data_IF_218307274278
#
_entry.id   IF_218307274278
#
_cell.length_a   1.000
_cell.length_b   1.000
_cell.length_c   1.000
_cell.angle_alpha   90.00
_cell.angle_beta   90.00
_cell.angle_gamma   90.00
#
_symmetry.space_group_name_H-M   'P 1'
#
loop_
_entity.id
_entity.type
_entity.pdbx_description
1 polymer ?
#
# COMPACT_ATOMS: atom_id res chain seq x y z
N UNK A 1 -34.55 -4.29 4.12
CA UNK A 1 -33.63 -5.63 3.07
C UNK A 1 -33.10 -6.65 4.37
N UNK A 2 -34.40 -7.86 4.07
CA UNK A 2 -34.22 -8.56 5.24
C UNK A 2 -32.61 -9.46 4.81
N UNK A 3 -31.47 -9.40 5.37
CA UNK A 3 -30.20 -9.89 5.52
C UNK A 3 -30.84 -11.59 6.33
N UNK A 4 -31.00 -12.71 5.17
CA UNK A 4 -31.30 -13.88 5.80
C UNK A 4 -30.53 -14.86 6.33
N UNK A 5 -30.55 -15.91 7.27
CA UNK A 5 -29.86 -16.65 8.38
C UNK A 5 -29.28 -17.14 7.74
N UNK A 6 -28.59 -16.95 6.72
CA UNK A 6 -27.17 -17.96 6.33
C UNK A 6 -25.55 -17.34 6.77
N UNK A 7 -25.97 -17.46 8.11
CA UNK A 7 -24.34 -17.77 8.58
C UNK A 7 -23.79 -19.10 8.45
N UNK A 8 -22.67 -18.61 7.88
CA UNK A 8 -21.79 -19.86 7.16
C UNK A 8 -21.01 -19.88 8.01
N UNK A 9 -21.29 -21.17 8.66
CA UNK A 9 -20.45 -21.90 9.70
C UNK A 9 -19.04 -22.67 9.01
N UNK A 10 -18.09 -21.30 8.84
CA UNK A 10 -16.47 -21.47 8.22
C UNK A 10 -15.94 -23.09 9.46
N UNK A 11 -16.65 -24.17 9.09
CA UNK A 11 -15.46 -25.19 9.52
C UNK A 11 -14.18 -25.35 8.98
N UNK A 12 -12.92 -24.94 10.10
CA UNK A 12 -11.64 -24.83 9.40
C UNK A 12 -11.26 -25.82 8.90
N UNK A 13 -10.81 -26.01 7.88
CA UNK A 13 -10.12 -27.15 7.01
C UNK A 13 -8.87 -27.67 7.32
N UNK A 14 -8.23 -26.98 8.14
CA UNK A 14 -6.91 -27.23 8.81
C UNK A 14 -7.40 -26.43 10.72
N UNK A 15 -6.04 -27.34 11.40
CA UNK A 15 -5.71 -26.78 12.29
C UNK A 15 -5.30 -25.45 12.51
N UNK A 16 -5.74 -24.46 13.72
CA UNK A 16 -4.76 -23.16 14.24
C UNK A 16 -3.13 -23.35 13.73
N UNK A 17 -2.88 -24.36 14.39
CA UNK A 17 -1.47 -24.45 14.41
C UNK A 17 -0.69 -24.65 13.23
N UNK A 18 -1.16 -25.87 12.00
CA UNK A 18 -1.06 -25.70 10.74
C UNK A 18 -1.22 -24.51 10.16
N UNK A 19 -2.23 -23.80 9.86
CA UNK A 19 -2.04 -22.71 9.46
C UNK A 19 -1.29 -21.51 9.64
N UNK A 20 -0.84 -21.56 11.18
CA UNK A 20 0.12 -20.68 11.63
C UNK A 20 1.77 -21.43 10.95
N UNK A 21 2.23 -22.35 10.72
CA UNK A 21 3.25 -22.66 10.45
C UNK A 21 3.26 -22.76 8.65
N UNK A 22 2.27 -23.43 8.00
CA UNK A 22 2.00 -22.91 6.66
C UNK A 22 2.28 -21.37 6.19
N UNK A 23 1.69 -20.57 6.85
CA UNK A 23 1.52 -18.72 6.99
C UNK A 23 3.44 -18.60 7.12
N UNK A 24 3.62 -18.83 7.88
CA UNK A 24 5.38 -18.83 8.62
C UNK A 24 5.99 -19.61 7.05
N UNK A 25 5.60 -20.57 6.82
CA UNK A 25 6.67 -21.05 5.53
C UNK A 25 6.27 -20.12 4.29
N UNK A 26 5.29 -19.58 4.37
CA UNK A 26 4.98 -18.92 2.81
C UNK A 26 5.47 -17.72 2.72
N UNK A 27 5.59 -17.08 3.81
CA UNK A 27 6.09 -15.48 4.30
C UNK A 27 7.60 -15.52 4.06
N UNK A 28 8.61 -17.01 4.68
CA UNK A 28 9.80 -16.66 4.82
C UNK A 28 10.60 -17.19 3.14
N UNK A 29 9.30 -17.71 2.71
CA UNK A 29 9.94 -17.83 1.18
C UNK A 29 9.54 -16.94 0.00
N UNK A 30 8.55 -16.44 0.20
CA UNK A 30 7.96 -15.16 -0.65
C UNK A 30 8.02 -13.88 -0.39
N UNK A 31 7.92 -13.64 0.72
CA UNK A 31 8.14 -12.06 1.24
C UNK A 31 8.85 -11.33 1.77
N UNK A 32 10.03 -12.26 2.58
CA UNK A 32 11.04 -12.11 2.77
C UNK A 32 12.49 -11.61 2.32
N UNK A 33 12.18 -10.21 2.07
CA UNK A 33 13.35 -9.17 1.51
C UNK A 33 14.54 -8.48 2.32
N UNK A 34 15.62 -8.65 2.09
CA UNK A 34 16.45 -7.99 2.36
C UNK A 34 16.23 -6.31 2.39
N UNK A 35 16.63 -5.36 3.72
CA UNK A 35 16.91 -4.19 3.25
C UNK A 35 17.34 -3.28 2.03
N UNK A 36 18.45 -3.64 1.34
CA UNK A 36 18.54 -3.51 0.09
C UNK A 36 17.77 -3.77 -1.25
N UNK A 37 16.69 -4.35 -1.12
CA UNK A 37 16.20 -4.87 -1.87
C UNK A 37 14.43 -3.92 -1.43
N UNK A 38 14.34 -3.68 -0.41
CA UNK A 38 12.73 -3.06 -0.06
C UNK A 38 13.29 -1.77 -0.37
N UNK A 39 15.11 -0.90 -0.55
CA UNK A 39 15.43 0.37 -1.20
C UNK A 39 15.25 0.34 -2.56
N UNK A 40 15.67 -0.74 -3.16
CA UNK A 40 15.27 -0.69 -4.53
C UNK A 40 14.08 -0.87 -5.29
N UNK A 41 13.04 -1.34 -4.64
CA UNK A 41 12.11 -1.19 -4.74
C UNK A 41 11.31 -0.29 -4.79
N UNK A 42 11.40 0.73 -3.72
CA UNK A 42 11.49 1.64 -3.68
C UNK A 42 11.87 2.88 -4.61
N UNK A 43 12.81 2.24 -4.89
CA UNK A 43 13.74 3.82 -6.22
C UNK A 43 13.51 3.42 -7.38
N UNK A 44 12.75 2.16 -7.81
CA UNK A 44 12.39 1.80 -8.71
C UNK A 44 11.25 1.72 -9.70
N UNK A 45 10.06 2.22 -8.40
CA UNK A 45 8.86 2.29 -8.63
C UNK A 45 8.43 3.72 -8.13
N UNK A 46 9.33 4.39 -8.57
CA UNK A 46 8.90 6.03 -7.94
C UNK A 46 8.10 6.63 -9.08
N UNK A 47 8.61 5.89 -10.29
CA UNK A 47 7.26 6.27 -11.04
C UNK A 47 5.46 6.07 -11.36
N UNK A 48 5.81 5.63 -10.50
CA UNK A 48 4.21 5.12 -9.78
C UNK A 48 3.14 4.45 -10.31
N UNK A 49 2.03 5.02 -10.89
CA UNK A 49 0.88 4.33 -12.46
C UNK A 49 1.45 4.29 -13.21
N UNK A 50 2.36 4.86 -13.61
CA UNK A 50 3.20 4.87 -14.96
C UNK A 50 4.38 3.45 -15.01
N UNK A 51 4.63 2.93 -13.83
CA UNK A 51 5.50 1.57 -13.67
C UNK A 51 4.87 0.90 -13.82
N UNK A 52 5.52 0.04 -14.61
CA UNK A 52 5.00 -1.74 -14.33
C UNK A 52 4.80 -2.76 -13.62
N UNK A 53 6.38 -2.34 -12.92
CA UNK A 53 7.06 -2.51 -11.70
C UNK A 53 6.50 -2.32 -10.54
N UNK A 54 5.76 -1.40 -10.44
CA UNK A 54 5.02 -0.51 -8.89
C UNK A 54 4.08 -1.16 -9.38
N UNK A 55 3.12 -2.14 -10.24
CA UNK A 55 1.68 -2.19 -10.40
C UNK A 55 2.09 -4.09 -9.87
N UNK A 56 2.77 -4.23 -10.21
CA UNK A 56 3.60 -5.65 -9.87
C UNK A 56 3.43 -6.35 -8.00
N UNK A 57 4.18 -4.80 -7.89
CA UNK A 57 5.40 -5.15 -6.75
C UNK A 57 3.42 -4.47 -5.51
N UNK A 58 2.92 -4.09 -6.31
CA UNK A 58 1.74 -3.85 -5.39
C UNK A 58 0.83 -5.07 -5.15
N UNK A 59 0.30 -5.89 -6.43
CA UNK A 59 0.09 -7.14 -6.08
C UNK A 59 0.24 -7.94 -4.90
N UNK A 60 1.71 -8.24 -4.85
CA UNK A 60 2.52 -9.04 -3.75
C UNK A 60 1.60 -8.61 -2.59
N UNK A 61 1.30 -7.25 -2.42
CA UNK A 61 1.25 -6.31 -0.67
C UNK A 61 -0.26 -5.61 -0.58
N UNK A 62 -0.97 -5.73 0.61
CA UNK A 62 -1.87 -5.27 1.23
C UNK A 62 -1.15 -3.63 1.40
N UNK A 63 -1.67 -2.54 0.83
CA UNK A 63 -1.87 -1.26 0.23
C UNK A 63 -2.23 -0.08 1.51
N UNK A 64 -1.73 0.83 1.75
CA UNK A 64 -2.34 1.88 2.91
C UNK A 64 -3.81 2.06 2.18
N UNK A 65 -3.59 2.03 0.50
CA UNK A 65 -5.17 2.68 0.30
C UNK A 65 -6.40 1.54 0.07
N UNK A 66 -6.17 0.27 0.27
CA UNK A 66 -6.91 -0.71 0.30
C UNK A 66 -7.01 -1.46 1.85
N UNK A 67 -5.83 -1.67 2.74
CA UNK A 67 -6.00 -2.05 4.47
C UNK A 67 -6.98 -1.80 4.82
N UNK A 68 -8.11 -0.21 4.84
CA UNK A 68 -8.97 0.00 5.45
C UNK A 68 -10.19 -1.31 5.48
N UNK A 69 -10.05 -1.59 4.04
CA UNK A 69 -11.16 -3.43 3.23
C UNK A 69 -10.92 -4.13 4.41
N UNK A 70 -9.56 -4.76 4.85
CA UNK A 70 -9.20 -5.90 5.03
C UNK A 70 -9.92 -5.81 6.63
N UNK A 71 -8.87 -4.06 7.12
CA UNK A 71 -9.30 -3.70 8.54
C UNK A 71 -10.60 -3.94 9.06
N UNK A 72 -11.56 -3.62 8.35
CA UNK A 72 -13.19 -3.32 8.66
C UNK A 72 -14.18 -4.36 8.14
N UNK A 73 -13.16 -5.53 7.79
CA UNK A 73 -13.81 -7.19 7.26
C UNK A 73 -14.68 -7.47 8.61
N UNK A 74 -16.05 -7.80 8.03
CA UNK A 74 -16.78 -8.64 9.05
C UNK A 74 -16.06 -9.82 8.67
N UNK A 75 -15.44 -10.58 9.69
CA UNK A 75 -15.29 -11.70 10.16
C UNK A 75 -15.90 -13.36 9.59
N UNK A 76 -17.85 -12.74 9.43
CA UNK A 76 -18.84 -13.95 9.27
C UNK A 76 -19.15 -14.32 7.75
N UNK A 77 -18.37 -12.85 6.97
CA UNK A 77 -18.66 -12.97 5.52
C UNK A 77 -17.94 -13.45 4.90
N UNK A 78 -17.35 -14.55 3.74
CA UNK A 78 -16.84 -15.35 3.40
C UNK A 78 -15.39 -14.46 2.57
N UNK A 79 -14.17 -14.61 2.49
CA UNK A 79 -12.64 -14.07 2.34
C UNK A 79 -12.87 -13.93 0.72
N UNK A 80 -13.21 -14.77 0.25
CA UNK A 80 -13.10 -14.89 -1.58
C UNK A 80 -13.63 -13.35 -1.89
N UNK A 81 -14.50 -12.85 -2.15
CA UNK A 81 -15.01 -11.77 -2.61
C UNK A 81 -13.84 -10.56 -2.38
N UNK A 82 -13.45 -10.37 -0.96
CA UNK A 82 -12.39 -9.29 -0.53
C UNK A 82 -11.11 -9.64 -1.40
N UNK A 83 -10.66 -11.02 -1.25
CA UNK A 83 -9.38 -11.88 -2.28
C UNK A 83 -9.70 -11.54 -3.83
N UNK A 84 -10.39 -11.84 -4.27
CA UNK A 84 -10.87 -11.49 -6.03
C UNK A 84 -10.38 -9.76 -6.00
N UNK A 85 -11.61 -9.06 -5.02
CA UNK A 85 -11.39 -7.80 -5.18
C UNK A 85 -9.68 -7.21 -5.35
N UNK A 86 -9.08 -7.65 -4.03
CA UNK A 86 -7.35 -7.05 -4.31
C UNK A 86 -6.80 -7.56 -5.52
N UNK A 87 -6.90 -8.78 -5.62
CA UNK A 87 -6.31 -9.16 -6.79
C UNK A 87 -6.09 -8.81 -8.42
N UNK A 88 -7.92 -8.90 -8.42
CA UNK A 88 -8.16 -8.27 -9.66
C UNK A 88 -8.88 -7.51 -10.05
N UNK A 89 -8.84 -6.22 -9.06
CA UNK A 89 -9.23 -4.74 -9.49
C UNK A 89 -8.99 -4.28 -10.82
N UNK A 90 -10.16 -4.26 -11.71
CA UNK A 90 -10.56 -3.89 -12.64
C UNK A 90 -10.33 -1.84 -12.54
N UNK A 91 -10.62 -1.54 -11.75
CA UNK A 91 -10.55 0.28 -11.21
C UNK A 91 -9.24 1.00 -12.01
N UNK A 92 -9.64 1.69 -13.43
CA UNK A 92 -8.64 2.60 -13.59
C UNK A 92 -8.77 4.10 -13.17
N UNK A 93 -9.12 4.26 -12.31
CA UNK A 93 -9.44 5.89 -12.01
C UNK A 93 -10.66 6.29 -12.18
N UNK A 94 -11.15 7.08 -11.46
CA UNK A 94 -12.16 7.90 -11.35
C UNK A 94 -12.01 9.62 -12.03
N UNK A 95 -12.95 10.89 -12.08
CA UNK A 95 -12.43 11.99 -12.47
C UNK A 95 -11.77 12.53 -11.31
N UNK A 96 -11.78 12.28 -9.52
CA UNK A 96 -11.40 12.64 -8.84
C UNK A 96 -10.15 12.49 -8.72
N UNK A 97 -9.83 10.94 -8.93
CA UNK A 97 -8.59 10.19 -9.15
C UNK A 97 -7.50 10.68 -10.28
N UNK A 98 -8.02 11.25 -11.22
CA UNK A 98 -7.59 11.90 -12.21
C UNK A 98 -6.90 13.46 -11.99
N UNK A 99 -8.35 14.09 -11.44
CA UNK A 99 -7.83 15.21 -10.93
C UNK A 99 -6.18 15.97 -9.92
N UNK A 100 -6.37 14.77 -8.76
CA UNK A 100 -5.67 14.61 -7.81
C UNK A 100 -4.07 14.30 -8.51
N UNK A 101 -4.32 13.32 -9.43
CA UNK A 101 -2.97 13.57 -10.24
C UNK A 101 -2.48 14.36 -10.87
N UNK A 102 -3.01 15.52 -11.63
CA UNK A 102 -2.88 16.25 -12.10
C UNK A 102 -1.95 17.30 -11.28
N UNK A 103 -2.83 17.32 -10.91
CA UNK A 103 -2.82 18.78 -9.50
C UNK A 103 -1.73 18.70 -7.82
N UNK A 104 -1.42 17.28 -8.22
CA UNK A 104 -0.21 16.43 -7.44
C UNK A 104 0.45 17.45 -7.48
N UNK A 105 1.23 17.98 -8.64
CA UNK A 105 2.93 18.02 -8.45
C UNK A 105 2.22 20.09 -8.39
N UNK A 106 1.62 20.60 -8.54
CA UNK A 106 1.37 21.85 -8.15
C UNK A 106 0.75 21.59 -6.82
N UNK A 107 0.16 20.93 -6.09
CA UNK A 107 -0.32 21.79 -4.73
C UNK A 107 1.43 20.79 -4.30
N UNK A 108 2.37 20.11 -4.11
CA UNK A 108 3.48 19.91 -3.60
C UNK A 108 4.51 21.30 -3.94
N UNK A 109 4.49 21.72 -5.06
CA UNK A 109 4.92 23.28 -5.34
C UNK A 109 4.53 24.77 -4.07
N UNK A 110 3.46 24.73 -4.18
CA UNK A 110 2.45 25.65 -3.29
C UNK A 110 2.84 25.46 -2.16
N UNK A 111 2.77 24.02 -1.22
CA UNK A 111 3.34 23.56 -0.24
C UNK A 111 4.60 24.16 0.38
N UNK A 112 5.65 23.80 -0.77
CA UNK A 112 6.98 24.40 -0.40
C UNK A 112 7.39 25.75 -0.34
N UNK A 113 6.73 26.26 -1.55
CA UNK A 113 6.36 27.85 -1.27
C UNK A 113 6.09 28.59 0.11
N UNK A 114 4.51 27.92 0.20
CA UNK A 114 4.08 28.64 1.78
C UNK A 114 5.09 28.02 2.95
N UNK A 115 5.94 27.02 3.11
CA UNK A 115 6.73 26.55 4.12
C UNK A 115 8.31 27.58 3.88
N UNK A 116 8.67 28.01 2.85
CA UNK A 116 9.38 28.21 2.81
C UNK A 116 9.24 30.26 3.05
N UNK A 117 7.67 31.08 3.23
CA UNK A 117 7.36 31.88 3.24
C UNK A 117 7.62 31.76 4.57
N UNK A 118 7.03 30.65 5.63
CA UNK A 118 7.22 30.07 7.24
C UNK A 118 9.21 30.40 7.31
N UNK A 119 9.89 30.93 6.18
CA UNK A 119 11.32 30.33 7.07
C UNK A 119 11.73 29.17 7.03
N UNK A 120 11.02 28.69 6.53
CA UNK A 120 11.18 26.95 6.72
C UNK A 120 11.49 25.98 5.13
N UNK A 121 13.11 26.06 5.00
CA UNK A 121 13.36 25.42 3.67
C UNK A 121 13.44 23.93 3.84
N UNK A 122 12.67 23.52 2.57
CA UNK A 122 12.61 21.77 2.57
C UNK A 122 12.10 21.65 1.04
N UNK A 123 12.54 20.38 0.90
CA UNK A 123 12.67 19.76 -0.30
C UNK A 123 11.58 18.48 0.00
N UNK A 124 10.63 18.66 -1.27
CA UNK A 124 9.76 16.82 -1.19
C UNK A 124 10.54 16.27 -2.68
N UNK A 125 10.54 14.86 -2.07
CA UNK A 125 11.01 13.89 -3.35
C UNK A 125 9.57 12.66 -3.43
N UNK A 126 9.78 12.67 -4.81
CA UNK A 126 8.75 11.73 -5.31
C UNK A 126 9.45 9.96 -4.84
N UNK A 127 8.33 9.33 -4.15
CA UNK A 127 8.33 8.30 -3.42
C UNK A 127 7.95 7.28 -4.34
N UNK A 128 8.46 5.83 -4.59
CA UNK A 128 7.58 5.06 -5.03
C UNK A 128 6.97 4.03 -3.87
N UNK A 129 6.86 2.35 -4.02
CA UNK A 129 6.15 1.85 -3.03
C UNK A 129 7.58 1.65 -2.16
N UNK A 130 6.88 1.86 -0.61
CA UNK A 130 7.74 1.93 0.61
C UNK A 130 7.01 0.52 0.78
N UNK A 131 8.04 -0.51 0.92
CA UNK A 131 7.85 -1.62 1.86
C UNK A 131 7.83 -1.89 3.14
N UNK A 132 7.08 -2.03 3.94
CA UNK A 132 7.10 -2.37 5.55
C UNK A 132 8.41 -3.04 5.98
N UNK A 133 9.54 -2.74 6.95
CA UNK A 133 10.23 -3.75 6.98
C UNK A 133 10.42 -4.98 8.10
N UNK A 134 9.26 -5.14 9.07
CA UNK A 134 8.78 -5.67 9.59
C UNK A 134 8.44 -6.47 9.49
N UNK A 135 7.06 -6.21 8.30
CA UNK A 135 5.84 -6.88 7.73
C UNK A 135 5.59 -6.33 6.80
N UNK A 136 6.51 -7.75 5.73
CA UNK A 136 6.80 -7.35 4.61
C UNK A 136 5.27 -7.09 3.30
N UNK A 137 4.88 -7.69 3.40
CA UNK A 137 3.06 -7.95 2.45
C UNK A 137 2.53 -6.96 2.72
N UNK A 138 2.90 -5.67 3.89
CA UNK A 138 2.56 -4.20 3.79
C UNK A 138 2.83 -3.32 2.99
N UNK A 139 2.44 -2.44 2.59
CA UNK A 139 3.00 -1.65 1.74
C UNK A 139 2.64 -0.19 1.50
N UNK A 140 3.20 1.37 1.06
CA UNK A 140 2.35 2.45 0.73
C UNK A 140 2.91 3.09 -0.11
N UNK A 141 1.95 3.74 -1.01
CA UNK A 141 3.14 5.02 -1.86
C UNK A 141 2.72 6.49 -1.65
N UNK A 142 3.47 6.77 -0.73
CA UNK A 142 3.24 8.38 -0.25
C UNK A 142 3.36 9.34 -1.04
N UNK A 143 2.56 10.06 -1.64
CA UNK A 143 2.65 11.69 -2.21
C UNK A 143 4.10 12.53 -2.28
N UNK A 144 4.53 12.17 -1.40
CA UNK A 144 6.21 12.52 -1.03
C UNK A 144 6.72 12.57 0.05
N UNK A 145 7.82 12.78 0.39
CA UNK A 145 8.93 12.68 1.21
C UNK A 145 9.58 14.33 1.45
N UNK A 146 9.16 14.91 2.60
CA UNK A 146 9.72 15.92 3.23
C UNK A 146 10.81 15.81 3.81
N UNK A 147 11.89 16.47 3.03
CA UNK A 147 13.21 16.60 3.57
C UNK A 147 13.14 18.33 4.35
N UNK A 148 13.52 18.68 5.77
CA UNK A 148 14.23 19.68 6.07
C UNK A 148 15.72 20.16 5.16
N UNK A 149 15.94 21.25 4.55
CA UNK A 149 17.10 21.38 4.70
C UNK A 149 18.27 22.27 5.37
N UNK A 150 17.36 22.65 6.67
CA UNK A 150 18.06 23.34 7.90
C UNK A 150 18.89 22.41 8.38
N UNK A 151 19.20 21.18 8.52
CA UNK A 151 19.63 20.08 9.48
C UNK A 151 21.06 19.08 8.75
N UNK A 152 21.59 20.00 7.24
CA UNK A 152 22.67 19.44 6.92
C UNK A 152 23.88 19.97 6.85
N UNK A 153 23.96 20.41 8.63
CA UNK A 153 25.64 20.79 8.92
C UNK A 153 26.06 19.63 10.21
#
# INVERSE_FOLDING_TARGET
MHYGNQRIQVEEDITKSELEEKKTIFMNQNYKLELSHIKEIEKHTKLQLTSASWMDERKKRLTASNFGLVYKRNPKIPVTPLVNSLLYSTFKGNKATRFGLREERVTIQEYVQQKAKQKVKLKVENMGLVVDEEVQFLGASPDGKVIDQHNNE
#
